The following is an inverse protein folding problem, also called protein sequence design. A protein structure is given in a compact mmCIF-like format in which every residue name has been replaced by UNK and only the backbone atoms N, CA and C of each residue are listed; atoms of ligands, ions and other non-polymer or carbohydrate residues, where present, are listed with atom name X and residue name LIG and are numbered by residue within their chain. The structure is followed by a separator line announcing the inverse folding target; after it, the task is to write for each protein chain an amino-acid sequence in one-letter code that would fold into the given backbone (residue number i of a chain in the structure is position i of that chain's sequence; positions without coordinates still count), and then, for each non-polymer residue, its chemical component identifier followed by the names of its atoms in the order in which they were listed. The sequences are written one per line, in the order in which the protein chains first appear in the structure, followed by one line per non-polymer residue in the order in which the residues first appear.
data_IF_698702388199
#
_entry.id   IF_698702388199
#
_cell.length_a   1.000
_cell.length_b   1.000
_cell.length_c   1.000
_cell.angle_alpha   90.00
_cell.angle_beta   90.00
_cell.angle_gamma   90.00
#
_symmetry.space_group_name_H-M   'P 1'
#
loop_
_entity.id
_entity.type
_entity.pdbx_description
1 polymer ?
#
# COMPACT_ATOMS: atom_id res chain seq x y z
N UNK A 1 19.71 8.39 -23.10
CA UNK A 1 18.76 7.53 -23.28
C UNK A 1 17.58 7.70 -22.06
N UNK A 2 16.37 7.43 -22.74
CA UNK A 2 15.05 7.58 -21.52
C UNK A 2 15.03 6.20 -21.04
N UNK A 3 15.30 5.94 -19.81
CA UNK A 3 14.79 4.90 -18.86
C UNK A 3 13.02 4.96 -19.13
N UNK A 4 12.90 3.09 -20.33
CA UNK A 4 11.09 3.10 -19.51
C UNK A 4 11.13 2.65 -18.48
N UNK A 5 10.65 3.81 -17.29
CA UNK A 5 10.18 3.27 -16.73
C UNK A 5 8.95 2.90 -16.98
N UNK A 6 8.70 0.95 -16.17
CA UNK A 6 7.76 0.26 -16.39
C UNK A 6 6.58 0.98 -16.04
N UNK A 7 5.70 1.20 -17.20
CA UNK A 7 4.73 1.76 -16.39
C UNK A 7 3.73 1.32 -15.50
N UNK A 8 3.12 1.63 -14.19
CA UNK A 8 2.95 1.01 -13.10
C UNK A 8 1.03 1.00 -13.49
N UNK A 9 0.46 0.16 -13.42
CA UNK A 9 -0.90 -0.30 -13.58
C UNK A 9 -1.78 0.64 -12.98
N UNK A 10 -0.89 0.92 -11.79
CA UNK A 10 -1.77 1.92 -11.15
C UNK A 10 -1.20 2.11 -9.70
N UNK A 11 -2.05 2.48 -8.43
CA UNK A 11 -1.81 3.19 -7.51
C UNK A 11 -2.20 2.17 -6.15
N UNK A 12 -1.81 1.20 -5.02
CA UNK A 12 -2.30 0.82 -4.10
C UNK A 12 -1.64 2.12 -2.55
N UNK A 13 -2.68 2.56 -1.98
CA UNK A 13 -2.90 3.22 -0.91
C UNK A 13 -2.70 2.22 0.61
N UNK A 14 -2.19 2.22 1.56
CA UNK A 14 -2.56 1.76 2.85
C UNK A 14 -2.44 2.82 3.75
N UNK A 15 -2.60 2.75 4.62
CA UNK A 15 -2.42 3.12 6.66
C UNK A 15 -2.03 1.93 7.27
N UNK A 16 -0.88 2.23 8.18
CA UNK A 16 -0.29 1.65 9.32
C UNK A 16 -1.51 2.15 10.56
N UNK A 17 -2.03 1.30 11.47
CA UNK A 17 -3.02 0.77 12.20
C UNK A 17 -2.46 0.64 13.33
N UNK A 18 -2.78 1.34 14.65
CA UNK A 18 -2.46 0.29 15.98
C UNK A 18 -1.00 0.13 15.97
N UNK A 19 -0.67 -0.65 16.76
CA UNK A 19 1.08 -0.19 17.36
C UNK A 19 1.87 -0.83 16.49
N UNK A 20 2.66 -0.26 16.19
CA UNK A 20 4.11 -0.67 15.39
C UNK A 20 4.19 -2.62 14.98
N UNK A 21 3.54 -3.37 16.13
CA UNK A 21 3.63 -4.43 16.20
C UNK A 21 3.08 -5.33 15.09
N UNK A 22 1.65 -4.46 14.51
CA UNK A 22 0.90 -4.56 13.75
C UNK A 22 1.46 -4.57 12.25
N UNK A 23 2.33 -3.61 12.20
CA UNK A 23 2.74 -2.64 11.05
C UNK A 23 3.54 -3.90 9.93
N UNK A 24 4.06 -4.39 10.17
CA UNK A 24 4.95 -5.53 9.36
C UNK A 24 3.89 -6.42 9.03
N UNK A 25 2.98 -6.89 9.08
CA UNK A 25 2.00 -7.33 8.32
C UNK A 25 1.16 -6.70 7.52
N UNK A 26 0.88 -5.29 7.92
CA UNK A 26 0.49 -4.46 6.89
C UNK A 26 0.95 -4.01 5.50
N UNK A 27 2.11 -3.89 5.78
CA UNK A 27 3.24 -4.35 4.89
C UNK A 27 3.26 -5.01 4.54
N UNK A 28 3.47 -6.18 4.52
CA UNK A 28 3.56 -7.15 4.00
C UNK A 28 2.24 -7.97 3.06
N UNK A 29 1.38 -7.52 3.24
CA UNK A 29 -0.17 -7.44 2.82
C UNK A 29 -0.42 -6.22 1.83
N UNK A 30 0.66 -4.79 1.70
CA UNK A 30 0.34 -4.44 0.73
C UNK A 30 1.23 -4.68 0.09
N UNK A 31 2.56 -4.62 -0.36
CA UNK A 31 3.32 -5.46 -0.82
C UNK A 31 3.14 -6.62 -2.08
N UNK A 32 2.14 -7.85 -0.53
CA UNK A 32 1.89 -8.54 -1.80
C UNK A 32 0.64 -8.06 -2.94
N UNK A 33 0.02 -7.65 -2.49
CA UNK A 33 -1.20 -6.97 -3.12
C UNK A 33 -0.60 -6.21 -4.53
N UNK A 34 0.18 -5.17 -4.12
CA UNK A 34 0.52 -4.38 -5.07
C UNK A 34 2.10 -5.32 -5.96
N UNK A 35 2.23 -5.97 -5.67
CA UNK A 35 2.72 -7.24 -7.07
C UNK A 35 2.46 -7.83 -7.52
N UNK A 36 1.21 -8.61 -6.78
CA UNK A 36 0.07 -9.29 -7.72
C UNK A 36 -0.50 -8.23 -8.83
N UNK A 37 -0.53 -6.93 -8.34
CA UNK A 37 -1.72 -6.57 -9.21
C UNK A 37 -0.17 -5.16 -10.72
N UNK A 38 0.85 -5.24 -10.23
CA UNK A 38 1.69 -4.74 -10.84
C UNK A 38 1.58 -3.22 -10.54
N UNK A 39 1.11 -2.95 -9.00
CA UNK A 39 1.11 -1.23 -9.02
C UNK A 39 2.24 -1.05 -8.16
N UNK A 40 2.10 0.67 -8.14
CA UNK A 40 2.93 1.64 -7.23
C UNK A 40 2.36 1.50 -5.98
N UNK A 41 3.48 1.19 -4.81
CA UNK A 41 2.79 1.36 -3.39
C UNK A 41 3.42 3.05 -3.21
N UNK A 42 1.72 3.25 -2.64
CA UNK A 42 2.74 4.91 -2.24
C UNK A 42 2.51 4.83 -0.34
N UNK A 43 3.65 5.51 -0.07
CA UNK A 43 4.40 5.95 1.38
C UNK A 43 2.96 5.97 2.15
N UNK A 44 2.93 4.87 3.17
CA UNK A 44 1.76 4.95 3.91
C UNK A 44 1.61 5.71 4.70
N UNK A 45 0.34 6.82 5.96
CA UNK A 45 0.37 7.33 6.92
C UNK A 45 0.35 6.32 8.12
N UNK A 46 0.67 6.69 9.39
CA UNK A 46 0.70 5.63 10.44
C UNK A 46 -0.61 6.80 11.19
N UNK A 47 -1.88 6.06 11.74
CA UNK A 47 -2.93 5.99 12.35
C UNK A 47 -2.95 5.31 13.96
N UNK A 48 -2.44 5.93 14.94
CA UNK A 48 -2.75 5.07 16.11
C UNK A 48 -4.23 4.81 16.36
N UNK A 49 -4.69 4.41 17.46
CA UNK A 49 -5.88 4.54 17.94
C UNK A 49 -7.19 5.22 18.01
N UNK A 50 -6.94 6.78 18.14
CA UNK A 50 -6.99 7.81 18.00
C UNK A 50 -6.70 8.29 16.53
N UNK A 51 -8.53 8.42 15.83
CA UNK A 51 -8.44 8.93 14.05
C UNK A 51 -7.94 10.41 13.44
N UNK A 52 -7.92 11.21 15.21
CA UNK A 52 -7.56 12.83 14.28
C UNK A 52 -5.71 12.72 14.69
N UNK A 53 -5.22 11.46 15.35
CA UNK A 53 -3.85 12.13 14.48
C UNK A 53 -3.54 11.15 13.87
N UNK A 54 -3.67 11.32 12.48
CA UNK A 54 -2.34 10.25 11.18
C UNK A 54 -1.19 11.23 11.61
N UNK A 55 -0.10 10.43 11.55
CA UNK A 55 1.29 10.92 11.91
C UNK A 55 2.12 10.56 10.12
N UNK A 56 3.24 11.31 9.76
CA UNK A 56 3.99 11.12 8.53
C UNK A 56 4.98 9.61 8.71
N UNK A 57 4.91 8.80 7.87
CA UNK A 57 5.48 7.15 8.14
C UNK A 57 6.77 7.97 8.61
N UNK A 58 7.29 8.90 8.18
CA UNK A 58 8.90 9.59 8.39
C UNK A 58 9.37 9.63 9.20
N UNK A 59 8.16 10.08 10.35
CA UNK A 59 8.43 10.63 11.96
C UNK A 59 8.23 9.19 12.83
N UNK A 60 8.31 8.46 12.43
CA UNK A 60 8.94 6.42 13.21
C UNK A 60 9.29 5.58 12.44
N UNK A 61 9.39 5.54 10.66
CA UNK A 61 9.91 4.88 10.27
C UNK A 61 11.31 5.74 8.91
N UNK A 62 12.51 4.99 8.91
CA UNK A 62 12.96 5.45 7.62
C UNK A 62 12.44 5.39 6.78
N UNK A 63 12.34 6.01 6.01
CA UNK A 63 11.64 6.21 4.44
C UNK A 63 12.19 6.32 3.30
N UNK A 64 13.97 5.93 3.28
CA UNK A 64 15.00 5.97 2.35
C UNK A 64 15.22 4.55 2.74
N UNK A 65 15.81 3.58 4.26
CA UNK A 65 15.77 2.38 3.91
C UNK A 65 14.31 1.70 4.00
N UNK A 66 13.25 1.98 4.03
CA UNK A 66 11.94 1.42 3.79
C UNK A 66 12.01 0.81 2.09
N UNK A 67 12.46 1.93 1.17
CA UNK A 67 12.27 2.02 -0.13
C UNK A 67 13.26 1.62 -0.36
N UNK A 68 14.83 1.35 0.21
CA UNK A 68 15.45 0.45 -0.50
C UNK A 68 15.58 -1.20 0.03
N UNK A 69 14.54 -1.15 0.97
CA UNK A 69 14.30 -2.81 1.83
C UNK A 69 13.28 -3.44 0.18
N UNK A 70 12.99 -2.59 -0.46
CA UNK A 70 11.66 -2.55 -1.10
C UNK A 70 11.75 -2.71 -2.65
N UNK A 71 13.05 -2.46 -2.89
CA UNK A 71 13.96 -2.62 -4.62
C UNK A 71 13.83 -3.77 -5.47
N UNK A 72 13.47 -3.56 -6.32
CA UNK A 72 13.25 -5.05 -7.46
C UNK A 72 11.85 -5.88 -6.60
N UNK A 73 11.30 -5.17 -5.57
CA UNK A 73 10.17 -6.19 -5.40
C UNK A 73 8.96 -5.48 -5.98
N UNK A 74 8.71 -4.45 -5.19
CA UNK A 74 7.81 -3.31 -5.63
C UNK A 74 8.09 -1.86 -5.66
N UNK A 75 7.45 -0.90 -6.92
CA UNK A 75 8.08 0.19 -7.04
C UNK A 75 7.19 0.95 -5.79
N UNK A 76 7.81 2.21 -4.89
CA UNK A 76 7.75 3.11 -4.01
C UNK A 76 7.87 4.44 -4.05
N UNK A 77 6.13 5.03 -4.01
CA UNK A 77 6.56 6.85 -4.72
C UNK A 77 5.87 7.35 -2.99
N UNK A 78 6.92 8.17 -3.17
CA UNK A 78 7.04 9.33 -1.64
C UNK A 78 5.73 10.47 -2.19
N UNK A 79 5.48 10.55 -3.23
CA UNK A 79 4.75 11.36 -3.77
C UNK A 79 3.64 11.19 -4.51
N UNK A 80 2.83 10.08 -4.06
CA UNK A 80 1.65 9.76 -4.78
C UNK A 80 0.36 10.32 -5.32
N UNK A 81 -0.49 10.18 -6.22
CA UNK A 81 -1.68 11.47 -6.37
C UNK A 81 -2.61 11.12 -5.42
N UNK A 82 -3.05 12.16 -5.20
CA UNK A 82 -4.38 12.00 -4.24
C UNK A 82 -5.57 10.89 -3.54
N UNK A 83 -5.42 10.95 -2.69
CA UNK A 83 -5.69 9.23 -2.01
C UNK A 83 -6.96 9.11 -2.66
N UNK A 84 -7.58 7.76 -3.24
CA UNK A 84 -8.75 7.57 -4.16
C UNK A 84 -9.73 7.28 -3.10
N UNK A 85 -11.16 7.80 -3.60
CA UNK A 85 -12.39 7.80 -2.94
C UNK A 85 -12.77 6.43 -1.98
N UNK A 86 -12.15 5.27 -2.41
CA UNK A 86 -12.43 3.62 -2.25
C UNK A 86 -11.53 3.40 -1.04
N UNK A 87 -11.72 3.17 0.30
CA UNK A 87 -11.20 2.00 1.15
C UNK A 87 -11.42 0.56 0.90
N UNK A 88 -10.64 -0.21 1.14
CA UNK A 88 -11.06 -1.52 1.01
C UNK A 88 -10.13 -2.79 2.32
N UNK A 89 -11.19 -2.96 3.61
CA UNK A 89 -11.11 -3.86 4.43
C UNK A 89 -10.27 -5.47 4.06
N UNK A 90 -9.36 -5.61 4.07
CA UNK A 90 -8.28 -6.83 3.49
C UNK A 90 -8.02 -7.96 4.77
N UNK A 91 -8.53 -9.34 4.98
CA UNK A 91 -8.26 -10.09 5.78
C UNK A 91 -6.66 -10.28 6.46
N UNK A 92 -6.27 -11.04 7.30
CA UNK A 92 -5.30 -10.67 7.95
C UNK A 92 -4.31 -11.51 7.03
N UNK A 93 -5.05 -12.57 6.50
CA UNK A 93 -4.20 -13.57 5.73
C UNK A 93 -4.64 -13.49 4.39
N UNK A 94 -3.80 -13.12 2.93
CA UNK A 94 -4.16 -13.25 1.82
C UNK A 94 -3.80 -14.37 1.21
N UNK A 95 -4.65 -15.04 0.08
CA UNK A 95 -4.39 -16.06 -0.63
C UNK A 95 -4.72 -15.14 -1.95
N UNK A 96 -3.65 -15.61 -2.75
CA UNK A 96 -3.84 -15.36 -4.29
C UNK A 96 -5.45 -14.88 -4.90
N UNK A 97 -5.86 -16.23 -4.50
CA UNK A 97 -7.47 -15.76 -5.10
C UNK A 97 -8.21 -15.06 -4.60
N UNK A 98 -8.08 -14.64 -3.78
CA UNK A 98 -8.52 -13.12 -2.96
C UNK A 98 -8.51 -11.87 -3.52
N UNK A 99 -6.85 -12.27 -4.13
CA UNK A 99 -6.96 -10.71 -4.24
C UNK A 99 -7.22 -10.58 -5.75
N UNK A 100 -7.14 -11.68 -6.22
CA UNK A 100 -7.14 -12.00 -7.84
C UNK A 100 -9.37 -11.47 -8.01
N UNK A 101 -9.93 -12.57 -7.05
CA UNK A 101 -11.56 -12.11 -6.46
C UNK A 101 -11.81 -10.86 -6.57
N UNK A 102 -11.87 -10.56 -5.31
CA UNK A 102 -12.18 -9.20 -5.11
C UNK A 102 -11.54 -8.09 -4.63
N UNK A 103 -10.50 -8.05 -4.63
CA UNK A 103 -9.53 -6.70 -4.44
C UNK A 103 -8.81 -5.92 -6.09
N UNK A 104 -8.88 -7.04 -6.99
CA UNK A 104 -8.53 -6.87 -8.36
C UNK A 104 -9.31 -6.17 -9.23
N UNK A 105 -10.65 -6.28 -9.23
CA UNK A 105 -11.77 -5.80 -9.98
C UNK A 105 -11.96 -4.85 -8.78
N UNK A 106 -11.46 -4.65 -7.68
CA UNK A 106 -12.04 -3.19 -7.01
C UNK A 106 -10.64 -1.92 -7.42
N UNK A 107 -9.73 -2.93 -7.44
CA UNK A 107 -8.90 -1.85 -8.01
C UNK A 107 -9.24 -1.09 -9.38
N UNK A 108 -9.43 -2.23 -10.22
CA UNK A 108 -9.93 -1.69 -12.09
C UNK A 108 -11.00 -0.43 -11.87
N UNK A 109 -12.09 -1.00 -11.17
CA UNK A 109 -13.06 -0.34 -11.18
C UNK A 109 -12.89 1.40 -10.05
N UNK A 110 -11.65 1.73 -9.71
CA UNK A 110 -11.65 2.70 -8.83
C UNK A 110 -10.11 3.41 -10.12
N UNK A 111 -10.00 3.15 -11.21
CA UNK A 111 -9.17 3.90 -12.08
C UNK A 111 -8.05 3.43 -11.51
N UNK A 112 -7.41 2.31 -11.14
CA UNK A 112 -6.55 1.59 -10.78
C UNK A 112 -5.59 2.50 -9.53
N UNK A 113 -6.68 2.91 -8.41
CA UNK A 113 -6.17 3.22 -7.78
C UNK A 113 -7.18 3.08 -6.27
N UNK A 114 -6.38 2.15 -5.63
CA UNK A 114 -7.28 1.45 -3.75
C UNK A 114 -6.29 1.93 -2.74
N UNK A 115 -7.28 2.33 -1.95
CA UNK A 115 -6.81 2.20 -0.56
C UNK A 115 -7.21 0.52 0.14
N UNK A 116 -6.29 0.07 0.90
CA UNK A 116 -6.32 -0.78 1.60
C UNK A 116 -5.94 -0.64 2.93
N UNK A 117 -6.66 -1.62 3.56
CA UNK A 117 -6.60 -1.33 5.37
C UNK A 117 -6.61 -3.60 5.67
N UNK A 118 -5.55 -3.72 6.49
CA UNK A 118 -5.83 -4.72 6.91
C UNK A 118 -6.75 -4.66 8.68
N UNK A 119 -7.97 -5.67 8.41
CA UNK A 119 -8.37 -6.10 9.32
C UNK A 119 -7.89 -6.60 11.02
N UNK A 120 -7.66 -5.78 11.89
CA UNK A 120 -6.62 -6.58 12.72
C UNK A 120 -7.54 -6.36 14.50
#
# INVERSE_FOLDING_TARGET
EGDKKKSSSGYIFFTLIRGPEYHALQVANAVRVARFLGATLAIPDIRGTNSTNARPFGDVYDVDNFIASLEGVVQVDKTPPPLPRMSLGIPQTLTGDFIASEIKPAFENNHNALKIFTQI
#
